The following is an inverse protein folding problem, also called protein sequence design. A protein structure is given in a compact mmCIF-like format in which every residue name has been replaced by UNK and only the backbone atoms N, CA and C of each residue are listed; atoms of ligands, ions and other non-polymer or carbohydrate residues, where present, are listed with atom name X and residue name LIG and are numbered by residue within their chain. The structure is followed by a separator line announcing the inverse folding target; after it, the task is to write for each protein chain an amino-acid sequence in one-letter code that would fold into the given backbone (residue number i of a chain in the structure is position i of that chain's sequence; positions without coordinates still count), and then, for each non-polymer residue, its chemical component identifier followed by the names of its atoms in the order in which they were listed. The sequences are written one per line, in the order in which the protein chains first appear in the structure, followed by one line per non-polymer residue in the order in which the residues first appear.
data_IF_973969878220
#
_entry.id   IF_973969878220
#
_cell.length_a   1.000
_cell.length_b   1.000
_cell.length_c   1.000
_cell.angle_alpha   90.00
_cell.angle_beta   90.00
_cell.angle_gamma   90.00
#
_symmetry.space_group_name_H-M   'P 1'
#
loop_
_entity.id
_entity.type
_entity.pdbx_description
1 polymer ?
#
# COMPACT_ATOMS: atom_id res chain seq x y z
N UNK A 1 27.50 -18.93 -36.01
CA UNK A 1 26.78 -19.21 -34.98
C UNK A 1 26.63 -18.32 -33.94
N UNK A 2 25.77 -17.50 -33.47
CA UNK A 2 25.64 -15.95 -33.00
C UNK A 2 25.08 -17.00 -31.59
N UNK A 3 25.84 -16.53 -30.37
CA UNK A 3 25.94 -16.94 -28.85
C UNK A 3 24.64 -16.34 -28.68
N UNK A 4 23.93 -16.43 -28.20
CA UNK A 4 22.09 -15.76 -27.44
C UNK A 4 22.66 -15.15 -25.89
N UNK A 5 22.66 -14.19 -25.59
CA UNK A 5 23.27 -13.81 -23.99
C UNK A 5 21.82 -14.09 -23.05
N UNK A 6 22.11 -14.50 -21.90
CA UNK A 6 20.80 -14.44 -21.27
C UNK A 6 20.49 -13.21 -20.36
N UNK A 7 19.43 -13.09 -19.67
CA UNK A 7 18.46 -12.38 -19.63
C UNK A 7 19.29 -11.54 -17.87
N UNK A 8 20.33 -11.42 -17.81
CA UNK A 8 21.01 -11.00 -16.51
C UNK A 8 21.53 -9.54 -16.58
N UNK A 9 21.82 -8.74 -17.73
CA UNK A 9 22.27 -7.90 -18.50
C UNK A 9 21.45 -6.44 -18.35
N UNK A 10 20.33 -6.50 -17.62
CA UNK A 10 19.60 -5.41 -17.66
C UNK A 10 19.69 -4.14 -16.39
N UNK A 11 20.06 -4.89 -15.68
CA UNK A 11 20.14 -4.28 -14.32
C UNK A 11 21.28 -2.88 -13.83
N UNK A 12 21.59 -2.39 -14.97
CA UNK A 12 22.51 -0.88 -14.87
C UNK A 12 22.10 0.37 -14.50
N UNK A 13 21.29 0.56 -13.03
CA UNK A 13 20.54 1.87 -13.21
C UNK A 13 21.80 3.02 -13.43
N UNK A 14 21.41 3.59 -14.57
CA UNK A 14 21.93 4.43 -15.19
C UNK A 14 20.98 5.89 -14.62
N UNK A 15 21.19 6.79 -14.13
CA UNK A 15 20.11 8.32 -13.48
C UNK A 15 20.44 8.54 -14.73
N UNK A 16 18.90 8.95 -15.59
CA UNK A 16 18.82 10.14 -16.34
C UNK A 16 18.76 11.21 -15.26
N UNK A 17 19.46 11.87 -15.59
CA UNK A 17 19.45 13.77 -14.96
C UNK A 17 18.87 14.54 -16.11
N UNK A 18 17.00 14.65 -15.96
CA UNK A 18 16.68 15.34 -16.15
C UNK A 18 15.22 15.96 -15.51
N UNK A 19 15.35 16.71 -14.99
CA UNK A 19 13.97 17.54 -14.43
C UNK A 19 12.54 16.94 -14.34
N UNK A 20 12.16 15.64 -13.84
CA UNK A 20 12.20 14.17 -14.30
C UNK A 20 11.18 13.53 -13.05
N UNK A 21 9.94 13.90 -13.11
CA UNK A 21 8.86 12.86 -12.24
C UNK A 21 9.69 11.47 -12.17
N UNK A 22 10.30 11.07 -10.90
CA UNK A 22 10.28 9.78 -11.13
C UNK A 22 9.35 8.62 -11.57
N UNK A 23 9.79 7.78 -12.84
CA UNK A 23 8.79 6.83 -13.62
C UNK A 23 8.88 5.34 -12.71
N UNK A 24 8.03 5.23 -11.79
CA UNK A 24 8.27 3.89 -11.17
C UNK A 24 7.72 3.08 -12.34
N UNK A 25 8.56 2.12 -12.56
CA UNK A 25 7.69 1.13 -13.79
C UNK A 25 6.90 0.20 -13.45
N UNK A 26 5.34 0.22 -13.63
CA UNK A 26 4.32 -0.37 -13.36
C UNK A 26 4.69 -1.78 -14.28
N UNK A 27 4.31 -2.75 -13.02
CA UNK A 27 4.63 -4.43 -13.60
C UNK A 27 3.54 -5.59 -12.81
N UNK A 28 3.01 -6.08 -13.90
CA UNK A 28 1.68 -6.81 -13.20
C UNK A 28 2.68 -8.33 -12.15
N UNK A 29 2.26 -8.63 -11.74
CA UNK A 29 2.12 -10.11 -11.10
C UNK A 29 1.76 -11.19 -11.92
N UNK A 30 2.26 -12.43 -12.07
CA UNK A 30 2.18 -13.05 -12.91
C UNK A 30 -0.01 -13.69 -12.83
N UNK A 31 -0.30 -13.59 -11.68
CA UNK A 31 -1.77 -13.60 -11.44
C UNK A 31 -2.13 -12.83 -12.14
N UNK A 32 -2.21 -11.72 -11.74
CA UNK A 32 -2.36 -10.66 -12.44
C UNK A 32 -2.68 -10.32 -14.20
N UNK A 33 -1.54 -11.03 -14.68
CA UNK A 33 -1.47 -11.09 -16.06
C UNK A 33 -2.30 -12.35 -16.25
N UNK A 34 -2.29 -13.51 -15.44
CA UNK A 34 -3.27 -14.45 -15.93
C UNK A 34 -5.12 -14.38 -15.65
N UNK A 35 -5.06 -13.60 -14.51
CA UNK A 35 -6.54 -12.53 -15.04
C UNK A 35 -7.03 -12.16 -15.92
N UNK A 36 -5.92 -10.94 -16.11
CA UNK A 36 -6.01 -9.90 -17.35
C UNK A 36 -6.54 -10.54 -18.69
N UNK A 37 -5.89 -11.49 -18.90
CA UNK A 37 -5.66 -12.81 -19.89
C UNK A 37 -7.11 -13.21 -20.30
N UNK A 38 -7.79 -14.05 -19.46
CA UNK A 38 -8.66 -14.55 -19.13
C UNK A 38 -9.66 -14.03 -18.77
N UNK A 39 -10.00 -12.67 -18.67
CA UNK A 39 -11.28 -10.92 -19.04
C UNK A 39 -10.80 -10.99 -20.75
N UNK A 40 -10.03 -10.78 -21.15
CA UNK A 40 -9.73 -10.52 -22.30
C UNK A 40 -10.71 -11.48 -23.25
N UNK A 41 -9.85 -13.14 -23.07
CA UNK A 41 -10.87 -13.75 -23.78
C UNK A 41 -12.33 -13.60 -23.48
N UNK A 42 -12.03 -13.93 -22.23
CA UNK A 42 -14.27 -13.67 -22.01
C UNK A 42 -14.67 -12.52 -22.83
N UNK A 43 -13.91 -11.45 -22.97
CA UNK A 43 -14.88 -10.12 -23.32
C UNK A 43 -14.44 -10.51 -25.24
N UNK A 44 -13.38 -11.01 -25.70
CA UNK A 44 -13.76 -11.77 -27.17
C UNK A 44 -15.01 -12.35 -27.27
N UNK A 45 -15.19 -13.57 -26.45
CA UNK A 45 -16.07 -14.65 -26.77
C UNK A 45 -17.46 -14.05 -26.53
N UNK A 46 -17.22 -12.83 -26.28
CA UNK A 46 -18.63 -12.34 -26.16
C UNK A 46 -19.16 -11.20 -26.85
N UNK A 47 -18.07 -10.92 -27.65
CA UNK A 47 -17.94 -9.87 -28.42
C UNK A 47 -18.44 -8.07 -27.56
N UNK A 48 -18.12 -8.48 -26.52
CA UNK A 48 -17.64 -7.16 -25.51
C UNK A 48 -16.24 -5.91 -26.14
N UNK A 49 -16.28 -5.57 -27.19
CA UNK A 49 -15.13 -4.71 -27.55
C UNK A 49 -15.27 -3.70 -26.49
N UNK A 50 -16.24 -3.02 -26.16
CA UNK A 50 -16.04 -1.91 -25.64
C UNK A 50 -15.54 -2.29 -24.08
N UNK A 51 -15.31 -3.07 -23.12
CA UNK A 51 -14.48 -3.43 -21.97
C UNK A 51 -13.18 -3.78 -22.41
N UNK A 52 -12.49 -4.57 -23.81
CA UNK A 52 -11.29 -4.34 -24.29
C UNK A 52 -11.14 -3.15 -24.58
N UNK A 53 -11.39 -2.11 -25.18
CA UNK A 53 -11.09 -1.13 -25.66
C UNK A 53 -11.06 0.10 -23.89
N UNK A 54 -11.70 -0.04 -23.05
CA UNK A 54 -11.79 0.60 -22.03
C UNK A 54 -10.41 -0.14 -20.77
N UNK A 55 -10.37 -1.37 -21.57
CA UNK A 55 -9.02 -1.80 -20.69
C UNK A 55 -7.75 -1.39 -21.27
N UNK A 56 -7.47 -1.59 -22.61
CA UNK A 56 -6.37 -0.83 -22.91
C UNK A 56 -6.30 0.40 -22.37
N UNK A 57 -7.38 1.37 -22.55
CA UNK A 57 -7.29 2.80 -21.69
C UNK A 57 -7.06 2.63 -20.52
N UNK A 58 -7.53 2.42 -19.75
CA UNK A 58 -7.34 1.90 -18.21
C UNK A 58 -5.45 1.45 -17.98
N UNK A 59 -4.93 0.46 -19.09
CA UNK A 59 -3.35 0.09 -18.87
C UNK A 59 -2.72 1.34 -19.36
N UNK A 60 -3.16 2.09 -20.08
CA UNK A 60 -2.39 3.12 -20.38
C UNK A 60 -1.88 4.04 -19.37
N UNK A 61 -3.64 4.85 -19.02
CA UNK A 61 -3.46 5.35 -17.34
C UNK A 61 -2.79 5.01 -16.35
N UNK A 62 -2.86 3.39 -15.94
CA UNK A 62 -1.44 2.72 -15.12
C UNK A 62 -0.73 2.84 -15.24
N UNK A 63 0.12 2.89 -16.45
CA UNK A 63 1.52 2.72 -16.92
C UNK A 63 2.07 4.04 -16.54
N UNK A 64 1.35 5.35 -16.82
CA UNK A 64 1.83 6.74 -16.61
C UNK A 64 1.94 6.98 -15.15
N UNK A 65 1.49 6.14 -14.00
CA UNK A 65 1.42 6.58 -12.83
C UNK A 65 2.88 7.19 -12.24
N UNK A 66 2.73 7.86 -11.46
CA UNK A 66 3.92 8.64 -10.69
C UNK A 66 4.79 7.43 -9.29
N UNK A 67 4.09 6.47 -9.33
CA UNK A 67 4.17 5.90 -8.06
C UNK A 67 3.39 4.34 -8.38
N UNK A 68 4.37 3.25 -7.97
CA UNK A 68 4.09 1.97 -8.09
C UNK A 68 2.86 1.16 -7.43
N UNK A 69 1.55 0.85 -8.41
CA UNK A 69 0.41 0.48 -7.81
C UNK A 69 0.20 -0.92 -8.31
N UNK A 70 -0.39 -2.04 -7.54
CA UNK A 70 -1.05 -3.26 -8.39
C UNK A 70 -1.75 -2.98 -9.69
N UNK A 71 -1.65 -3.54 -10.36
CA UNK A 71 -2.64 -3.52 -11.30
C UNK A 71 -4.02 -3.88 -10.75
N UNK A 72 -4.34 -4.80 -10.46
CA UNK A 72 -5.38 -4.79 -9.78
C UNK A 72 -6.47 -3.75 -9.08
N UNK A 73 -5.53 -3.22 -8.00
CA UNK A 73 -5.50 -1.59 -7.52
C UNK A 73 -5.95 -0.77 -7.67
N UNK A 74 -5.06 -0.38 -9.44
CA UNK A 74 -5.92 0.74 -9.91
C UNK A 74 -6.73 0.53 -11.06
N UNK A 75 -7.08 -0.71 -11.48
CA UNK A 75 -7.84 -1.37 -12.20
C UNK A 75 -9.40 -1.15 -11.31
N UNK A 76 -9.48 -1.55 -9.93
CA UNK A 76 -10.45 -1.54 -9.04
C UNK A 76 -11.04 0.01 -8.95
N UNK A 77 -9.81 0.95 -8.73
CA UNK A 77 -10.08 2.52 -8.33
C UNK A 77 -10.34 3.11 -9.81
N UNK A 78 -10.13 2.50 -11.15
CA UNK A 78 -10.49 3.29 -12.50
C UNK A 78 -11.34 3.14 -12.56
N UNK A 79 -12.09 1.99 -12.63
CA UNK A 79 -13.45 0.90 -13.14
C UNK A 79 -14.30 1.97 -11.90
N UNK A 80 -14.07 2.42 -10.81
CA UNK A 80 -15.69 3.30 -9.99
C UNK A 80 -15.09 4.42 -10.10
N UNK A 81 -13.70 4.93 -10.38
CA UNK A 81 -13.90 6.33 -10.93
C UNK A 81 -14.54 7.00 -11.99
N UNK A 82 -14.13 6.11 -13.05
CA UNK A 82 -14.90 6.09 -14.67
C UNK A 82 -16.69 5.95 -14.25
N UNK A 83 -17.25 5.39 -13.55
CA UNK A 83 -18.68 4.57 -13.21
C UNK A 83 -19.37 5.23 -14.10
N UNK A 84 -19.90 6.69 -13.84
CA UNK A 84 -20.64 7.75 -13.51
C UNK A 84 -20.33 8.73 -15.05
N UNK A 85 -19.68 8.28 -15.62
CA UNK A 85 -19.23 9.35 -16.83
C UNK A 85 -20.50 9.05 -18.02
N UNK A 86 -20.72 10.28 -18.46
CA UNK A 86 -21.63 10.46 -19.98
C UNK A 86 -20.78 10.70 -21.27
N UNK A 87 -19.73 11.01 -21.14
CA UNK A 87 -18.89 11.51 -22.17
C UNK A 87 -18.61 10.04 -23.35
N UNK A 88 -19.05 8.93 -22.54
CA UNK A 88 -18.64 7.33 -23.03
C UNK A 88 -17.67 6.54 -22.92
N UNK A 89 -16.52 7.22 -21.92
CA UNK A 89 -15.12 7.01 -21.32
C UNK A 89 -15.34 6.32 -20.35
N UNK A 90 -16.65 5.96 -19.80
CA UNK A 90 -17.14 5.14 -18.72
C UNK A 90 -16.38 3.77 -18.52
N UNK A 91 -16.58 3.33 -17.20
CA UNK A 91 -16.03 1.93 -17.17
C UNK A 91 -17.20 1.25 -17.28
N UNK A 92 -17.40 -0.21 -18.11
CA UNK A 92 -18.65 -1.50 -17.94
C UNK A 92 -18.92 -2.01 -17.17
N UNK A 93 -19.97 -2.70 -16.76
CA UNK A 93 -20.11 -3.35 -15.88
C UNK A 93 -19.23 -5.13 -16.02
N UNK A 94 -18.99 -5.51 -17.00
CA UNK A 94 -17.90 -6.86 -16.88
C UNK A 94 -16.42 -5.97 -15.92
N UNK A 95 -15.80 -4.95 -16.55
CA UNK A 95 -14.71 -4.60 -15.87
C UNK A 95 -14.69 -4.16 -14.23
N UNK A 96 -16.34 -4.06 -14.02
CA UNK A 96 -16.31 -3.90 -11.86
C UNK A 96 -17.17 -5.25 -11.68
N UNK A 97 -16.91 -6.07 -12.53
CA UNK A 97 -17.46 -7.54 -11.78
C UNK A 97 -15.82 -7.97 -11.83
N UNK A 98 -15.15 -7.84 -13.07
CA UNK A 98 -13.47 -8.33 -13.14
C UNK A 98 -12.74 -7.40 -11.61
N UNK A 99 -13.09 -6.50 -11.58
CA UNK A 99 -11.52 -5.92 -10.46
C UNK A 99 -12.99 -5.19 -9.61
N UNK A 100 -13.71 -5.74 -8.76
CA UNK A 100 -14.76 -4.96 -7.64
C UNK A 100 -14.03 -3.73 -7.02
N UNK A 101 -14.83 -2.80 -6.78
CA UNK A 101 -13.95 -1.87 -6.04
C UNK A 101 -13.68 -2.11 -4.50
N UNK A 102 -13.03 -1.69 -4.23
CA UNK A 102 -12.64 -2.18 -2.32
C UNK A 102 -12.08 -1.10 -2.13
N UNK A 103 -11.86 -0.52 -0.10
CA UNK A 103 -11.42 0.36 0.33
C UNK A 103 -11.36 1.82 -0.16
N UNK A 104 -10.56 2.80 0.32
CA UNK A 104 -10.43 4.39 0.01
C UNK A 104 -10.69 4.73 -1.41
N UNK A 105 -11.21 5.47 -1.81
CA UNK A 105 -11.26 5.91 -2.60
C UNK A 105 -10.05 6.96 -3.47
N UNK A 106 -9.40 6.44 -4.31
CA UNK A 106 -7.84 7.26 -4.83
C UNK A 106 -7.72 7.39 -6.13
N UNK A 107 -8.77 7.19 -6.49
CA UNK A 107 -8.61 8.24 -7.74
C UNK A 107 -10.39 8.67 -8.00
N UNK A 108 -10.06 10.70 -8.43
CA UNK A 108 -11.30 11.31 -8.21
C UNK A 108 -12.15 10.66 -9.70
N UNK A 109 -13.46 11.06 -9.24
CA UNK A 109 -14.29 10.88 -10.27
C UNK A 109 -14.21 11.89 -11.27
N UNK A 110 -14.22 10.78 -12.38
CA UNK A 110 -14.04 10.94 -13.74
C UNK A 110 -12.05 11.34 -14.16
N UNK A 111 -11.33 11.11 -13.15
CA UNK A 111 -9.92 11.54 -12.86
C UNK A 111 -9.46 9.91 -13.29
N UNK A 112 -7.95 10.20 -13.45
CA UNK A 112 -7.37 8.82 -13.66
C UNK A 112 -5.47 8.83 -12.68
N UNK A 113 -5.31 9.85 -12.34
CA UNK A 113 -4.02 9.99 -11.40
C UNK A 113 -4.62 9.51 -10.01
N UNK A 114 -3.54 8.14 -9.65
CA UNK A 114 -3.71 7.65 -8.27
C UNK A 114 -3.01 8.40 -7.18
N UNK A 115 -4.07 8.47 -5.98
CA UNK A 115 -3.54 9.42 -4.89
C UNK A 115 -3.66 8.32 -3.36
N UNK A 116 -2.66 7.83 -3.69
CA UNK A 116 -2.85 6.83 -2.26
C UNK A 116 -3.18 7.24 -0.47
N UNK A 117 -2.85 8.80 -0.46
CA UNK A 117 -4.07 9.40 0.35
C UNK A 117 -5.42 9.16 0.25
N UNK A 118 -6.01 8.64 -0.60
CA UNK A 118 -7.19 9.15 -1.38
C UNK A 118 -7.54 10.31 -1.88
N UNK A 119 -9.45 10.45 -2.07
CA UNK A 119 -9.47 11.69 -3.07
C UNK A 119 -10.48 12.18 -2.50
N UNK A 120 -10.91 11.40 -1.47
CA UNK A 120 -12.37 11.95 -0.80
C UNK A 120 -11.67 12.66 0.62
N UNK A 121 -12.72 13.61 0.96
CA UNK A 121 -11.93 14.06 2.43
C UNK A 121 -12.54 13.61 3.28
N UNK A 122 -13.75 12.75 3.10
CA UNK A 122 -14.04 11.60 4.06
C UNK A 122 -13.56 10.37 4.39
N UNK A 123 -13.56 10.00 5.87
CA UNK A 123 -12.67 8.57 5.63
C UNK A 123 -13.23 7.52 5.33
N UNK A 124 -12.64 5.98 4.76
CA UNK A 124 -12.77 4.86 5.25
C UNK A 124 -12.91 4.60 6.54
N UNK A 125 -13.63 3.39 6.54
CA UNK A 125 -13.31 2.50 7.62
C UNK A 125 -11.96 1.96 7.50
N UNK A 126 -11.40 2.32 8.75
CA UNK A 126 -10.28 1.40 9.36
C UNK A 126 -9.63 0.49 8.69
N UNK A 127 -10.29 -0.83 8.77
CA UNK A 127 -10.19 -2.06 7.88
C UNK A 127 -9.65 -1.57 6.32
N UNK A 128 -10.86 -0.77 5.79
CA UNK A 128 -10.40 -0.99 4.55
C UNK A 128 -9.39 0.10 3.62
N UNK A 129 -9.00 1.00 5.14
CA UNK A 129 -7.50 1.97 4.52
C UNK A 129 -6.36 1.24 4.95
N UNK A 130 -6.22 -0.22 5.95
CA UNK A 130 -5.66 -1.08 6.15
C UNK A 130 -4.90 -2.20 4.89
N UNK A 131 -6.41 -2.43 4.52
CA UNK A 131 -6.09 -3.56 3.45
C UNK A 131 -5.58 -3.12 1.93
N UNK A 132 -6.38 -1.64 1.90
CA UNK A 132 -5.45 -0.85 1.10
C UNK A 132 -3.84 -0.28 0.91
N UNK A 133 -3.09 -0.01 2.37
CA UNK A 133 -2.05 -0.08 2.60
C UNK A 133 -1.06 -1.73 2.45
N UNK A 134 -1.58 -3.02 3.08
CA UNK A 134 -1.22 -4.08 2.68
C UNK A 134 -1.17 -4.25 1.25
N UNK A 135 -2.28 -4.16 0.22
CA UNK A 135 -2.22 -3.97 -0.88
C UNK A 135 -1.19 -4.23 -1.62
N UNK A 136 -1.01 -2.44 -1.43
CA UNK A 136 0.57 -1.00 -1.95
C UNK A 136 1.59 -1.59 -1.49
N UNK A 137 1.96 -2.22 0.19
CA UNK A 137 3.01 -2.83 0.07
C UNK A 137 3.32 -3.80 -0.59
N UNK A 138 2.49 -5.16 -1.03
CA UNK A 138 2.71 -6.06 -1.79
C UNK A 138 3.23 -5.91 -2.75
N UNK A 139 2.76 -4.40 -3.81
CA UNK A 139 3.07 -4.37 -4.89
C UNK A 139 4.14 -3.94 -5.22
N UNK A 140 5.13 -3.74 -4.05
CA UNK A 140 6.10 -3.34 -4.21
C UNK A 140 7.44 -4.30 -3.04
N UNK A 141 6.73 -5.22 -2.33
CA UNK A 141 7.17 -5.78 -1.62
C UNK A 141 6.94 -7.25 -0.85
N UNK A 142 6.72 -8.20 -2.10
CA UNK A 142 5.91 -9.31 -2.51
C UNK A 142 5.91 -10.33 -0.85
N UNK A 143 6.86 -9.95 -0.63
CA UNK A 143 7.18 -11.19 0.80
C UNK A 143 6.89 -10.19 1.97
N UNK A 144 6.41 -9.31 2.16
CA UNK A 144 5.60 -8.75 3.84
C UNK A 144 4.89 -9.45 4.03
N UNK A 145 4.58 -9.65 5.16
CA UNK A 145 4.14 -10.56 6.14
C UNK A 145 3.69 -9.83 7.62
N UNK A 146 2.98 -9.86 8.36
CA UNK A 146 2.73 -10.04 9.88
C UNK A 146 3.96 -9.50 10.52
N UNK A 147 5.22 -10.12 10.18
CA UNK A 147 6.66 -9.60 10.50
C UNK A 147 7.05 -8.31 10.54
N UNK A 148 6.97 -7.96 9.19
CA UNK A 148 7.07 -6.42 8.39
C UNK A 148 7.46 -7.02 7.02
N UNK A 149 8.86 -6.83 6.66
CA UNK A 149 9.32 -6.98 5.47
C UNK A 149 9.98 -8.10 5.84
N UNK A 150 9.65 -9.03 5.46
CA UNK A 150 9.94 -10.46 5.53
C UNK A 150 11.81 -10.75 4.82
N UNK A 151 12.82 -10.71 5.39
CA UNK A 151 13.51 -11.21 4.73
C UNK A 151 13.77 -13.06 4.73
N UNK A 152 14.40 -13.23 3.35
CA UNK A 152 14.66 -14.26 3.06
C UNK A 152 15.04 -15.72 4.09
N UNK A 153 14.27 -15.86 4.71
CA UNK A 153 14.64 -17.09 5.57
C UNK A 153 13.88 -18.56 4.66
N UNK A 154 15.19 -19.16 4.86
CA UNK A 154 14.85 -20.54 4.02
C UNK A 154 13.87 -21.70 3.70
N UNK A 155 13.55 -21.23 5.24
CA UNK A 155 12.51 -21.74 5.55
C UNK A 155 11.57 -21.86 5.97
N UNK A 156 10.81 -20.46 6.11
CA UNK A 156 9.62 -19.57 6.39
C UNK A 156 8.31 -19.81 5.12
N UNK A 157 7.50 -20.27 5.06
CA UNK A 157 5.74 -20.39 4.91
C UNK A 157 5.57 -19.18 4.61
N UNK A 158 5.76 -18.34 3.93
CA UNK A 158 4.92 -17.20 3.45
C UNK A 158 4.01 -17.08 3.77
N UNK A 159 2.91 -16.49 4.83
CA UNK A 159 1.51 -16.24 5.08
C UNK A 159 1.11 -14.62 4.61
N UNK A 160 -0.29 -14.40 4.16
CA UNK A 160 -0.34 -13.12 3.49
C UNK A 160 -1.08 -12.60 4.97
N UNK A 161 -0.96 -11.34 5.08
CA UNK A 161 -0.98 -10.43 6.48
C UNK A 161 -2.59 -10.24 6.74
N UNK A 162 -2.97 -10.43 5.68
CA UNK A 162 -4.75 -10.08 5.85
C UNK A 162 -5.66 -11.72 6.89
N UNK A 163 -4.71 -12.85 6.32
CA UNK A 163 -4.96 -14.05 6.42
C UNK A 163 -5.03 -14.21 8.06
N UNK A 164 -4.78 -13.43 9.02
CA UNK A 164 -4.55 -13.16 10.52
C UNK A 164 -5.45 -12.17 10.83
N UNK A 165 -6.10 -12.29 11.56
CA UNK A 165 -7.27 -11.35 12.18
C UNK A 165 -6.43 -10.98 12.87
N UNK A 166 -5.44 -10.79 13.79
CA UNK A 166 -5.02 -10.45 15.17
C UNK A 166 -4.13 -9.39 14.06
N UNK A 167 -3.17 -9.24 13.05
CA UNK A 167 -2.94 -8.17 11.59
C UNK A 167 -3.81 -7.26 11.96
N UNK A 168 -5.08 -7.41 11.63
CA UNK A 168 -6.13 -6.31 11.58
C UNK A 168 -6.16 -5.38 12.73
N UNK A 169 -6.53 -5.95 14.14
CA UNK A 169 -6.57 -5.59 15.28
C UNK A 169 -5.24 -5.13 15.19
N UNK A 170 -4.29 -4.87 15.22
CA UNK A 170 -2.90 -4.51 15.35
C UNK A 170 -2.91 -2.74 14.77
N UNK A 171 -3.23 -3.37 13.35
CA UNK A 171 -3.19 -2.61 12.13
C UNK A 171 -4.19 -1.40 12.56
N UNK A 172 -5.01 -1.52 12.95
CA UNK A 172 -6.43 -0.73 13.38
C UNK A 172 -6.30 -0.17 14.80
N UNK A 173 -5.17 -0.70 15.67
CA UNK A 173 -4.68 -0.11 16.77
C UNK A 173 -3.88 1.07 16.79
N UNK A 174 -3.21 0.86 15.73
CA UNK A 174 -1.97 1.60 15.66
C UNK A 174 -2.11 2.95 15.02
N UNK A 175 -3.04 2.46 14.42
CA UNK A 175 -4.05 3.49 13.20
C UNK A 175 -4.74 5.10 14.15
N UNK A 176 -5.38 4.40 15.19
CA UNK A 176 -5.84 5.21 16.17
C UNK A 176 -4.92 5.57 17.19
N UNK A 177 -4.00 5.09 17.77
CA UNK A 177 -2.37 5.51 18.30
C UNK A 177 -2.37 7.08 17.43
N UNK A 178 -1.94 6.93 15.82
CA UNK A 178 -1.12 7.25 15.28
C UNK A 178 -2.27 9.12 15.34
N UNK A 179 -3.77 8.94 15.57
CA UNK A 179 -4.50 10.11 15.13
C UNK A 179 -4.36 10.41 16.51
N UNK A 180 -4.81 9.47 18.01
CA UNK A 180 -5.28 10.10 19.26
C UNK A 180 -3.30 11.31 19.50
N UNK A 181 -2.36 11.02 18.96
CA UNK A 181 -1.24 11.62 18.65
C UNK A 181 -0.97 13.06 17.79
N UNK A 182 -2.06 13.02 17.12
CA UNK A 182 -2.18 14.39 16.12
C UNK A 182 -0.83 13.75 14.64
N UNK A 183 -0.16 12.29 14.95
CA UNK A 183 0.55 11.85 14.00
C UNK A 183 0.02 11.75 12.20
N UNK A 184 -1.08 11.86 11.85
CA UNK A 184 -1.53 11.69 10.70
C UNK A 184 -0.96 12.67 9.34
N UNK A 185 -0.24 14.04 9.43
CA UNK A 185 0.16 15.00 8.93
C UNK A 185 1.43 15.52 8.91
N UNK A 186 2.18 14.35 10.36
CA UNK A 186 3.72 14.57 10.07
C UNK A 186 4.45 14.67 9.18
N UNK A 187 4.09 13.77 7.88
CA UNK A 187 5.33 13.60 6.80
C UNK A 187 6.14 14.87 6.36
N UNK A 188 7.22 14.14 5.90
CA UNK A 188 7.85 15.27 5.70
C UNK A 188 8.65 14.77 4.66
N UNK A 189 9.79 15.39 3.77
CA UNK A 189 10.29 14.56 2.42
C UNK A 189 11.27 13.77 2.77
N UNK A 190 11.86 13.60 3.58
CA UNK A 190 13.29 13.07 3.95
C UNK A 190 12.89 12.05 5.15
N UNK A 191 13.82 11.11 5.46
CA UNK A 191 13.81 9.68 6.20
C UNK A 191 15.11 9.95 7.60
N UNK A 192 14.52 10.75 8.50
CA UNK A 192 15.54 11.03 9.24
C UNK A 192 15.87 9.58 10.03
N UNK A 193 17.58 9.54 10.25
CA UNK A 193 18.26 8.22 10.49
C UNK A 193 17.90 7.77 12.00
N UNK A 194 18.01 8.81 13.04
CA UNK A 194 18.30 8.92 13.95
C UNK A 194 16.30 8.47 14.77
N UNK A 195 15.44 8.64 13.95
CA UNK A 195 13.76 8.05 14.07
C UNK A 195 13.94 6.86 14.33
N UNK A 196 13.19 6.73 15.03
CA UNK A 196 12.80 5.34 15.62
C UNK A 196 12.24 4.47 14.56
N UNK A 197 12.19 2.94 14.21
CA UNK A 197 12.03 1.98 13.52
C UNK A 197 10.96 1.95 13.63
N UNK A 198 10.57 0.91 12.74
CA UNK A 198 8.58 0.05 12.86
C UNK A 198 9.03 -0.37 14.19
N UNK A 199 10.00 -0.86 14.43
CA UNK A 199 10.13 -1.94 15.75
C UNK A 199 10.08 -0.80 17.41
N UNK A 200 10.73 0.30 17.09
CA UNK A 200 10.74 1.03 18.23
C UNK A 200 9.48 2.06 18.07
N UNK A 201 8.94 2.08 17.39
CA UNK A 201 7.53 2.55 17.23
C UNK A 201 6.51 1.65 17.58
N UNK A 202 6.33 0.32 17.23
CA UNK A 202 5.66 -0.74 17.83
C UNK A 202 5.37 -0.84 19.23
N UNK A 203 6.66 -0.71 19.90
CA UNK A 203 7.02 -0.51 21.26
C UNK A 203 6.32 0.48 21.82
N UNK A 204 6.40 1.96 21.07
CA UNK A 204 5.22 3.23 21.98
C UNK A 204 3.89 2.96 21.47
N UNK A 205 3.23 1.96 20.76
CA UNK A 205 1.79 1.82 20.68
C UNK A 205 1.78 0.86 21.69
N UNK A 206 1.97 0.01 21.70
CA UNK A 206 2.31 -1.70 23.12
C UNK A 206 2.24 -0.99 24.51
N UNK A 207 2.83 -0.38 24.74
CA UNK A 207 2.93 0.67 25.58
C UNK A 207 1.59 1.40 26.18
N UNK A 208 1.34 2.18 25.25
CA UNK A 208 0.37 3.06 24.88
C UNK A 208 -0.66 2.26 25.25
N UNK A 209 -1.30 1.15 23.92
CA UNK A 209 -2.46 0.09 24.42
C UNK A 209 -2.23 -0.82 26.01
N UNK A 210 -1.20 -1.10 26.88
CA UNK A 210 -0.75 -1.28 28.13
C UNK A 210 -1.71 -0.36 29.15
N UNK A 211 -1.49 0.70 28.76
CA UNK A 211 -1.77 2.15 29.93
C UNK A 211 -3.46 2.07 29.75
N UNK A 212 -3.93 1.79 28.95
CA UNK A 212 -5.50 2.01 28.07
C UNK A 212 -5.89 0.36 29.13
N UNK A 213 -5.44 -0.78 28.82
CA UNK A 213 -6.27 -2.13 29.50
C UNK A 213 -5.70 -2.23 30.88
N UNK A 214 -4.71 -1.05 31.29
CA UNK A 214 -4.81 -1.10 32.86
C UNK A 214 -5.72 -0.14 33.65
N UNK A 215 -6.11 0.69 32.84
CA UNK A 215 -7.46 2.08 32.79
C UNK A 215 -8.50 1.06 33.18
N UNK A 216 -9.02 0.81 32.12
CA UNK A 216 -10.17 0.40 31.30
C UNK A 216 -10.61 -1.26 31.33
N UNK A 217 -9.94 -1.73 31.74
CA UNK A 217 -10.01 -3.56 31.34
C UNK A 217 -9.91 -3.85 30.10
N UNK A 218 -11.26 -4.07 29.73
CA UNK A 218 -12.00 -4.31 28.71
C UNK A 218 -11.78 -3.84 27.27
N UNK A 219 -10.88 -3.64 26.57
CA UNK A 219 -10.95 -2.91 25.39
C UNK A 219 -10.53 -3.76 24.55
N UNK A 220 -10.59 -2.78 22.96
CA UNK A 220 -9.91 -3.35 21.41
C UNK A 220 -8.57 -3.29 21.35
N UNK A 221 -7.95 -2.85 22.18
CA UNK A 221 -6.44 -2.61 22.00
C UNK A 221 -5.63 -3.70 22.51
N UNK A 222 -5.16 -3.96 21.74
CA UNK A 222 -4.19 -5.64 21.85
C UNK A 222 -2.32 -4.79 22.46
N UNK A 223 -2.45 -6.00 23.49
CA UNK A 223 -1.47 -5.74 24.20
C UNK A 223 0.14 -5.90 23.14
N UNK A 224 -0.33 -6.60 22.17
CA UNK A 224 1.00 -6.86 21.24
C UNK A 224 0.58 -6.59 20.07
N UNK A 225 1.36 -6.10 19.17
CA UNK A 225 1.12 -5.73 17.77
C UNK A 225 2.12 -6.47 17.14
N UNK A 226 1.94 -6.47 15.49
CA UNK A 226 3.34 -7.15 14.55
C UNK A 226 3.80 -5.88 14.37
N UNK A 227 5.16 -6.10 13.66
CA UNK A 227 5.88 -4.67 12.82
C UNK A 227 5.00 -4.75 11.75
N UNK A 228 4.21 -5.81 10.91
CA UNK A 228 3.70 -5.56 9.96
C UNK A 228 2.43 -5.07 10.21
N UNK A 229 1.77 -5.00 11.21
CA UNK A 229 0.61 -4.23 11.62
C UNK A 229 1.01 -2.66 11.46
N UNK A 230 1.75 -2.14 12.22
CA UNK A 230 2.52 -0.83 12.59
C UNK A 230 3.00 -0.10 10.73
N UNK A 231 3.48 -1.35 10.23
CA UNK A 231 3.74 -0.58 8.94
C UNK A 231 2.58 -0.56 7.80
N UNK A 232 2.16 -1.13 7.89
CA UNK A 232 0.67 -1.10 7.41
C UNK A 232 -0.09 -0.14 7.75
N UNK A 233 -0.38 0.15 9.23
CA UNK A 233 -1.32 1.41 9.85
C UNK A 233 -0.60 2.72 9.36
N UNK A 234 0.87 2.90 9.38
CA UNK A 234 2.14 3.96 8.90
C UNK A 234 1.68 4.34 7.28
N UNK A 235 1.61 3.37 6.30
CA UNK A 235 1.23 3.51 5.04
C UNK A 235 -0.35 3.46 4.86
N UNK A 236 -1.67 3.38 5.51
CA UNK A 236 -2.45 3.53 5.36
C UNK A 236 -2.94 4.99 6.03
N UNK A 237 -2.16 5.78 7.00
CA UNK A 237 -1.97 6.76 7.10
C UNK A 237 -1.50 7.68 6.43
N UNK A 238 -0.56 7.65 5.79
CA UNK A 238 0.18 8.86 5.26
C UNK A 238 1.49 8.77 5.07
N UNK A 239 2.55 7.22 5.37
CA UNK A 239 3.56 7.29 5.82
C UNK A 239 4.30 6.54 4.12
N UNK A 240 5.69 7.11 4.02
CA UNK A 240 6.40 6.51 2.72
C UNK A 240 7.39 5.52 3.54
N UNK A 241 7.56 4.25 3.09
CA UNK A 241 8.43 4.19 4.23
C UNK A 241 9.91 3.81 3.48
N UNK A 242 10.76 3.61 4.11
CA UNK A 242 12.18 2.66 3.17
C UNK A 242 12.43 1.23 4.25
N UNK A 243 13.06 -0.14 3.70
CA UNK A 243 13.42 -0.87 4.42
C UNK A 243 14.49 -0.70 4.71
N UNK A 244 14.88 -1.36 6.54
CA UNK A 244 16.13 -1.49 7.31
C UNK A 244 15.88 -2.22 7.65
N UNK A 245 17.39 -3.11 7.44
CA UNK A 245 17.62 -3.89 8.46
C UNK A 245 16.78 -5.05 9.42
N UNK A 246 16.67 -6.33 8.52
CA UNK A 246 15.56 -7.25 9.11
C UNK A 246 14.16 -7.28 8.32
N UNK A 247 13.13 -7.19 9.33
CA UNK A 247 11.89 -7.08 8.70
C UNK A 247 11.29 -5.90 9.26
N UNK A 248 12.29 -4.35 9.31
CA UNK A 248 12.27 -3.55 9.70
C UNK A 248 11.75 -2.03 8.95
N UNK A 249 10.91 -1.06 9.20
CA UNK A 249 11.09 -0.34 8.21
C UNK A 249 11.32 1.28 9.15
N UNK A 250 11.74 1.83 7.65
CA UNK A 250 12.24 3.35 8.42
C UNK A 250 10.76 4.24 7.72
N UNK A 251 10.71 5.55 8.65
CA UNK A 251 9.20 6.19 8.07
C UNK A 251 9.56 7.65 8.01
N UNK A 252 8.97 8.14 6.64
CA UNK A 252 9.58 9.69 6.61
C UNK A 252 8.85 10.65 7.33
N UNK A 253 8.72 10.60 8.50
CA UNK A 253 7.95 11.33 9.65
C UNK A 253 8.50 12.97 10.72
N UNK A 254 7.96 13.39 10.82
CA UNK A 254 9.01 14.55 11.70
C UNK A 254 9.46 13.96 12.53
N UNK A 255 10.79 14.09 13.61
CA UNK A 255 11.12 13.58 14.95
C UNK A 255 10.57 14.68 15.97
N UNK A 256 10.33 16.27 15.13
CA UNK A 256 9.64 17.47 16.18
C UNK A 256 8.15 16.90 16.43
N UNK A 257 7.64 16.35 15.30
CA UNK A 257 6.39 15.77 15.47
C UNK A 257 6.26 14.19 16.69
N UNK A 258 7.11 13.01 16.46
CA UNK A 258 7.33 12.65 17.22
C UNK A 258 7.40 13.03 18.69
N UNK A 259 8.62 13.78 19.25
CA UNK A 259 8.52 14.32 20.38
C UNK A 259 7.70 14.76 20.95
N UNK A 260 6.74 15.79 20.02
CA UNK A 260 5.43 16.47 20.86
C UNK A 260 4.71 15.17 21.03
N UNK A 261 4.54 13.90 20.61
CA UNK A 261 3.65 12.69 20.64
C UNK A 261 4.24 11.91 22.10
N UNK A 262 5.15 12.07 22.92
CA UNK A 262 5.40 11.75 24.19
C UNK A 262 6.79 11.25 23.68
N UNK A 263 7.38 11.04 22.05
CA UNK A 263 9.02 10.46 22.36
C UNK A 263 9.78 10.24 22.83
N UNK A 264 9.92 10.97 23.65
CA UNK A 264 11.64 11.25 24.95
C UNK A 264 12.17 10.28 25.21
N UNK A 265 12.00 9.23 25.00
CA UNK A 265 11.99 7.86 25.35
C UNK A 265 12.72 7.00 24.61
N UNK A 266 12.36 7.16 22.78
CA UNK A 266 12.80 6.52 21.88
C UNK A 266 14.06 6.37 21.34
N UNK A 267 15.36 6.82 21.86
CA UNK A 267 16.27 6.51 21.53
C UNK A 267 16.93 5.50 22.17
N UNK A 268 15.95 4.29 22.48
CA UNK A 268 17.19 3.19 23.53
C UNK A 268 16.83 1.74 22.99
N UNK A 269 16.35 1.41 21.53
CA UNK A 269 15.79 -0.09 21.44
C UNK A 269 15.63 0.03 19.63
#
# INVERSE_FOLDING_TARGET
MKIIPTSEEFYSSESLKGTGRYYFPQRMTYHEREKLKSFAYQCFSNNDTKSLERTLIMIAHWMRQGQRISFTEYASQWTEAQKNRTDGNHSTPAMAQQWPFSGKRCISKSGSDYRWMGVDKNRADDKAEVRHAVTSILAEYPTFNENGLCRRERNFTWEHPLDNPCFMIGATSCMRWIRAHGLSQCQIKTFPKDNPTSYGLKHAVENYNKGIIDKYGNTMEPGYITNGSLIAAMVATGYVFKPINGINALFNISEKALKKAGSSTWKYY
#
